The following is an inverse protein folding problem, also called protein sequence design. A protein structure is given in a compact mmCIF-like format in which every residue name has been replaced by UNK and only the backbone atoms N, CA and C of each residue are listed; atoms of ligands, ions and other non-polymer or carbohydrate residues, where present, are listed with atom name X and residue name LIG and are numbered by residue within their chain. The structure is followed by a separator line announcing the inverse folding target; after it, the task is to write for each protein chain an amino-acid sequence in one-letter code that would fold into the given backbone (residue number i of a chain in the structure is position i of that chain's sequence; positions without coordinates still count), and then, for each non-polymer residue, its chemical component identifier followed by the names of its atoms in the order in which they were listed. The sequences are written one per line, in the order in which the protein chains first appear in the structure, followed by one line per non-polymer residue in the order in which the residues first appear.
data_IF_921089129195
#
_entry.id   IF_921089129195
#
_cell.length_a   1.000
_cell.length_b   1.000
_cell.length_c   1.000
_cell.angle_alpha   90.00
_cell.angle_beta   90.00
_cell.angle_gamma   90.00
#
_symmetry.space_group_name_H-M   'P 1'
#
loop_
_entity.id
_entity.type
_entity.pdbx_description
1 polymer ?
#
# COMPACT_ATOMS: atom_id res chain seq x y z
N UNK A 1 -14.97 -9.40 -2.56
CA UNK A 1 -14.20 -8.51 -1.42
C UNK A 1 -13.45 -7.68 -2.55
N UNK A 2 -13.30 -6.79 -3.34
CA UNK A 2 -12.54 -6.14 -4.04
C UNK A 2 -12.55 -4.64 -3.45
N UNK A 3 -11.34 -4.53 -2.86
CA UNK A 3 -10.79 -3.21 -2.36
C UNK A 3 -10.96 -2.47 -3.48
N UNK A 4 -11.41 -1.59 -4.27
CA UNK A 4 -11.54 -0.88 -4.92
C UNK A 4 -11.23 0.37 -5.04
N UNK A 5 -10.25 0.96 -4.72
CA UNK A 5 -10.45 2.40 -4.41
C UNK A 5 -9.73 3.13 -5.68
N UNK A 6 -10.08 3.32 -6.53
CA UNK A 6 -9.62 4.13 -8.00
C UNK A 6 -10.05 5.31 -7.39
N UNK A 7 -9.64 6.53 -7.39
CA UNK A 7 -9.38 7.93 -7.40
C UNK A 7 -8.27 8.60 -7.52
N UNK A 8 -7.83 8.92 -8.84
CA UNK A 8 -8.05 10.34 -9.09
C UNK A 8 -6.61 11.12 -9.11
N UNK A 9 -6.41 11.88 -10.04
CA UNK A 9 -5.36 12.92 -10.18
C UNK A 9 -5.96 14.04 -9.32
N UNK A 10 -5.10 14.33 -8.78
CA UNK A 10 -4.88 15.88 -7.71
C UNK A 10 -3.78 15.50 -7.08
N UNK A 11 -2.67 16.11 -7.59
CA UNK A 11 -1.28 16.33 -6.56
C UNK A 11 -1.97 17.08 -5.37
N UNK A 12 -2.34 16.56 -4.12
CA UNK A 12 -2.99 16.76 -2.91
C UNK A 12 -1.74 17.16 -2.33
N UNK A 13 -1.31 18.54 -2.23
CA UNK A 13 -0.40 19.20 -1.16
C UNK A 13 -0.71 18.97 0.18
N UNK A 14 -0.14 17.07 0.51
CA UNK A 14 -0.07 17.13 1.97
C UNK A 14 0.60 17.20 3.04
N UNK A 15 0.97 18.53 3.12
CA UNK A 15 2.11 18.56 4.33
C UNK A 15 1.06 18.69 5.51
N UNK A 16 1.31 18.13 6.87
CA UNK A 16 1.14 17.50 7.64
C UNK A 16 0.65 15.89 8.42
N UNK A 17 1.00 15.19 7.89
CA UNK A 17 1.49 14.23 8.80
C UNK A 17 2.74 13.83 7.78
N UNK A 18 4.16 14.07 8.62
CA UNK A 18 4.70 12.95 8.91
C UNK A 18 4.77 12.10 9.60
N UNK A 19 3.88 11.48 9.11
CA UNK A 19 3.68 9.40 9.67
C UNK A 19 5.48 9.20 9.23
N UNK A 20 6.45 9.13 10.19
CA UNK A 20 8.22 8.07 10.05
C UNK A 20 7.65 7.05 8.94
N UNK A 21 8.30 7.00 8.02
CA UNK A 21 8.23 6.09 6.91
C UNK A 21 8.05 4.78 7.75
N UNK A 22 7.15 3.93 8.03
CA UNK A 22 7.55 2.83 8.77
C UNK A 22 8.26 1.76 7.88
N UNK A 23 9.45 1.04 7.97
CA UNK A 23 10.61 0.56 7.14
C UNK A 23 9.87 -0.12 6.19
N UNK A 24 10.32 0.38 5.35
CA UNK A 24 9.93 -0.93 3.54
C UNK A 24 10.62 -2.33 4.04
N UNK A 25 11.58 -2.62 4.90
CA UNK A 25 12.38 -3.64 4.92
C UNK A 25 11.62 -4.86 4.93
N UNK A 26 10.45 -4.86 5.00
CA UNK A 26 9.61 -6.27 5.65
C UNK A 26 9.10 -6.57 3.79
N UNK A 27 9.63 -5.58 2.84
CA UNK A 27 8.71 -5.99 1.98
C UNK A 27 9.73 -6.33 0.55
N UNK A 28 9.53 -7.93 1.11
CA UNK A 28 10.40 -8.18 -0.02
C UNK A 28 10.12 -8.72 -1.60
N UNK A 29 11.62 -9.00 -2.26
CA UNK A 29 11.30 -8.65 -3.65
C UNK A 29 10.28 -9.92 -4.11
N UNK A 30 10.21 -11.22 -3.00
CA UNK A 30 8.78 -12.24 -3.37
C UNK A 30 7.65 -11.76 -3.55
N UNK A 31 7.44 -10.74 -2.14
CA UNK A 31 6.16 -10.54 -2.12
C UNK A 31 5.74 -9.31 -2.48
N UNK A 32 6.72 -8.61 -3.50
CA UNK A 32 6.69 -7.45 -4.26
C UNK A 32 6.03 -8.10 -5.95
N UNK A 33 6.54 -9.17 -6.22
CA UNK A 33 6.46 -9.94 -7.61
C UNK A 33 5.49 -10.53 -7.56
N UNK A 34 5.27 -11.14 -5.78
CA UNK A 34 3.53 -11.95 -5.80
C UNK A 34 2.48 -10.84 -6.01
N UNK A 35 2.46 -9.55 -6.12
CA UNK A 35 1.28 -8.33 -5.25
C UNK A 35 1.56 -7.67 -6.77
N UNK A 36 2.26 -7.62 -7.70
CA UNK A 36 2.35 -7.32 -8.44
C UNK A 36 1.68 -8.23 -9.86
N UNK A 37 1.99 -9.47 -9.95
CA UNK A 37 1.27 -11.09 -10.32
C UNK A 37 -0.27 -10.48 -10.31
N UNK A 38 -0.46 -10.65 -9.25
CA UNK A 38 -2.24 -11.07 -8.42
C UNK A 38 -2.81 -10.10 -8.70
N UNK A 39 -2.33 -8.81 -8.40
CA UNK A 39 -3.35 -7.50 -8.73
C UNK A 39 -3.35 -6.69 -9.84
N UNK A 40 -1.96 -6.93 -11.02
CA UNK A 40 -2.03 -6.96 -12.79
C UNK A 40 -3.43 -7.87 -13.15
N UNK A 41 -3.21 -8.98 -13.00
CA UNK A 41 -4.53 -9.63 -13.43
C UNK A 41 -5.73 -9.70 -12.58
N UNK A 42 -5.76 -9.34 -11.81
CA UNK A 42 -7.19 -8.67 -11.03
C UNK A 42 -7.97 -7.45 -11.13
N UNK A 43 -6.54 -6.63 -11.88
CA UNK A 43 -7.16 -5.15 -12.26
C UNK A 43 -6.86 -5.25 -13.69
N UNK A 44 -6.83 -5.77 -14.49
CA UNK A 44 -6.58 -6.59 -16.16
C UNK A 44 -5.33 -4.84 -16.81
N UNK A 45 -4.66 -4.35 -15.53
CA UNK A 45 -4.00 -3.73 -16.67
C UNK A 45 -2.52 -4.39 -15.38
N UNK A 46 -1.34 -3.46 -15.76
CA UNK A 46 0.15 -3.92 -15.32
C UNK A 46 0.24 -2.81 -13.74
N UNK A 47 0.54 -3.65 -12.74
CA UNK A 47 0.83 -3.01 -11.43
C UNK A 47 2.77 -2.69 -11.06
N UNK A 48 3.14 -1.78 -11.48
CA UNK A 48 4.33 -1.06 -10.97
C UNK A 48 4.57 -1.74 -9.41
N UNK A 49 6.17 -1.70 -9.52
CA UNK A 49 6.16 -1.94 -8.19
C UNK A 49 6.33 -0.74 -7.21
N UNK A 50 6.61 0.66 -7.52
CA UNK A 50 5.35 1.60 -6.34
C UNK A 50 4.68 1.57 -5.85
N UNK A 51 3.35 1.76 -7.25
CA UNK A 51 2.04 0.82 -6.93
C UNK A 51 1.83 -0.32 -6.12
N UNK A 52 2.58 -1.09 -6.04
CA UNK A 52 2.82 -2.55 -4.91
C UNK A 52 3.04 -2.76 -4.15
N UNK A 53 4.14 -1.71 -3.78
CA UNK A 53 4.68 -1.27 -2.49
C UNK A 53 3.70 -0.40 -1.72
N UNK A 54 3.20 0.98 -2.15
CA UNK A 54 2.42 1.48 -2.11
C UNK A 54 0.77 0.27 -1.46
N UNK A 55 0.53 -0.33 -1.97
CA UNK A 55 -0.65 -1.30 -1.50
C UNK A 55 -0.44 -2.56 -0.81
N UNK A 56 0.97 -2.88 -0.45
CA UNK A 56 1.33 -3.68 0.91
C UNK A 56 1.72 -2.94 2.27
N UNK A 57 1.87 -1.48 2.10
CA UNK A 57 1.92 -0.39 3.17
C UNK A 57 0.45 -0.34 3.71
N UNK A 58 -0.55 -0.03 2.34
CA UNK A 58 -1.86 0.29 2.89
C UNK A 58 -2.75 -0.82 3.42
N UNK A 59 -2.27 -1.91 3.08
CA UNK A 59 -3.17 -3.24 3.70
C UNK A 59 -1.85 -3.45 5.35
N UNK A 60 -0.96 -3.27 5.41
CA UNK A 60 -0.21 -3.15 6.69
C UNK A 60 -1.16 -2.10 7.74
N UNK A 61 -0.94 -1.04 7.25
CA UNK A 61 -1.54 0.10 8.07
C UNK A 61 -3.35 -0.17 7.85
N UNK A 62 -3.71 -0.79 7.12
CA UNK A 62 -5.49 -1.38 7.39
C UNK A 62 -5.38 -2.26 8.87
N UNK A 63 -4.61 -2.85 8.16
CA UNK A 63 -4.72 -4.38 9.47
C UNK A 63 -4.21 -3.95 10.96
N UNK A 64 -3.24 -3.06 11.19
CA UNK A 64 -3.29 -1.99 12.34
C UNK A 64 -3.94 -1.44 12.84
N UNK A 65 -5.01 -0.83 12.09
CA UNK A 65 -5.79 0.34 12.03
C UNK A 65 -7.02 -1.00 12.69
N UNK A 66 -7.35 -1.71 12.06
CA UNK A 66 -8.13 -2.69 12.41
C UNK A 66 -8.13 -3.32 13.96
N UNK A 67 -6.67 -4.00 13.89
CA UNK A 67 -5.95 -4.57 15.48
C UNK A 67 -6.69 -3.69 16.56
N UNK A 68 -6.70 -2.37 16.36
CA UNK A 68 -6.40 -1.18 17.50
C UNK A 68 -4.97 -1.40 17.57
N UNK A 69 -4.06 -2.00 17.40
CA UNK A 69 -2.69 -1.27 17.31
C UNK A 69 -2.01 -0.11 17.20
N UNK A 70 -2.41 1.23 17.96
CA UNK A 70 -1.77 2.33 17.61
C UNK A 70 -0.83 1.96 17.13
N UNK A 71 -0.02 2.99 16.11
CA UNK A 71 1.19 3.04 15.80
C UNK A 71 1.91 3.77 16.40
N UNK A 72 1.74 3.51 17.34
CA UNK A 72 2.46 4.06 18.74
C UNK A 72 4.19 3.72 18.84
N UNK A 73 5.04 4.39 18.35
CA UNK A 73 6.64 4.56 18.46
C UNK A 73 7.14 3.53 17.50
#
# INVERSE_FOLDING_TARGET
MALAIFASTRKVNRAGLRRRPLSSDWITDELLAETRRVWSRHLSRVVTDDEAIEMLINVRNAALAILGIGVDE
#
